data_IF_306836526478
#
_entry.id   IF_306836526478
#
_cell.length_a   1.000
_cell.length_b   1.000
_cell.length_c   1.000
_cell.angle_alpha   90.00
_cell.angle_beta   90.00
_cell.angle_gamma   90.00
#
_symmetry.space_group_name_H-M   'P 1'
#
loop_
_entity.id
_entity.type
_entity.pdbx_description
1 polymer ?
#
# COMPACT_ATOMS: atom_id res chain seq x y z
N UNK A 1 3.44 -2.00 17.79
CA UNK A 1 4.40 -3.06 17.51
C UNK A 1 5.63 -3.34 17.37
N UNK A 2 6.42 -2.40 17.18
CA UNK A 2 7.99 -2.66 17.49
C UNK A 2 8.60 -2.52 18.73
N UNK A 3 7.96 -1.58 19.53
CA UNK A 3 8.19 -1.98 20.78
C UNK A 3 7.85 -3.40 21.47
N UNK A 4 7.17 -4.71 21.30
CA UNK A 4 6.60 -5.54 21.63
C UNK A 4 6.62 -6.81 20.84
N UNK A 5 7.26 -6.52 19.52
CA UNK A 5 7.73 -8.02 18.41
C UNK A 5 8.68 -7.53 18.19
N UNK A 6 10.06 -8.71 17.53
CA UNK A 6 11.50 -8.38 17.15
C UNK A 6 10.95 -7.45 15.53
N UNK A 7 12.05 -7.28 15.08
CA UNK A 7 11.58 -6.44 13.42
C UNK A 7 11.78 -7.79 12.40
N UNK A 8 11.46 -8.69 12.50
CA UNK A 8 11.47 -9.67 12.12
C UNK A 8 9.97 -10.57 12.05
N UNK A 9 9.23 -10.37 13.05
CA UNK A 9 7.77 -10.36 13.38
C UNK A 9 7.03 -9.41 13.06
N UNK A 10 7.47 -8.20 12.23
CA UNK A 10 6.41 -7.16 11.92
C UNK A 10 6.06 -7.44 10.50
N UNK A 11 4.61 -7.19 10.65
CA UNK A 11 4.10 -7.15 9.45
C UNK A 11 4.21 -6.03 8.57
N UNK A 12 4.75 -6.36 7.15
CA UNK A 12 4.93 -5.25 6.35
C UNK A 12 3.55 -4.44 5.63
N UNK A 13 2.41 -5.29 5.57
CA UNK A 13 1.26 -4.92 5.22
C UNK A 13 0.37 -5.69 6.52
N UNK A 14 -0.58 -4.24 6.50
CA UNK A 14 -1.48 -4.68 8.10
C UNK A 14 -3.09 -3.70 6.94
N UNK A 15 -3.96 -4.85 7.19
CA UNK A 15 -5.65 -4.71 6.12
C UNK A 15 -6.40 -4.16 7.13
N UNK A 16 -7.72 -3.52 7.56
CA UNK A 16 -8.20 -3.53 8.36
C UNK A 16 -10.16 -4.30 7.32
N UNK A 17 -10.52 -5.03 7.80
CA UNK A 17 -11.47 -5.95 7.48
C UNK A 17 -12.58 -5.73 7.95
N UNK A 18 -13.69 -5.26 7.40
CA UNK A 18 -15.09 -5.47 8.58
C UNK A 18 -15.36 -7.04 9.23
N UNK A 19 -15.32 -7.77 8.69
CA UNK A 19 -15.09 -9.54 8.71
C UNK A 19 -14.34 -10.38 7.89
N UNK A 20 -13.70 -11.33 8.52
CA UNK A 20 -12.84 -12.45 7.78
C UNK A 20 -13.74 -13.26 7.27
N UNK A 21 -13.45 -13.58 5.98
CA UNK A 21 -14.50 -14.63 5.07
C UNK A 21 -14.23 -15.81 5.35
N UNK A 22 -15.25 -16.44 5.48
CA UNK A 22 -15.32 -17.85 6.24
C UNK A 22 -15.81 -18.85 4.54
N UNK A 23 -15.11 -20.10 4.77
CA UNK A 23 -15.82 -20.96 3.67
C UNK A 23 -17.18 -21.68 4.43
N UNK A 24 -17.56 -22.13 3.59
CA UNK A 24 -19.02 -22.88 3.87
C UNK A 24 -18.95 -23.89 5.35
N UNK A 25 -17.84 -24.25 5.38
CA UNK A 25 -17.55 -25.25 6.93
C UNK A 25 -16.81 -24.09 7.77
N UNK A 26 -17.14 -22.69 7.97
CA UNK A 26 -16.38 -21.88 8.88
C UNK A 26 -15.00 -21.67 9.30
N UNK A 27 -13.98 -22.44 8.05
CA UNK A 27 -12.80 -22.26 8.12
C UNK A 27 -12.55 -21.13 7.55
N UNK A 28 -11.63 -20.11 8.54
CA UNK A 28 -10.73 -18.85 7.10
C UNK A 28 -10.45 -19.22 5.16
N UNK A 29 -11.13 -18.36 4.61
CA UNK A 29 -10.95 -18.59 3.34
C UNK A 29 -9.68 -17.95 2.99
N UNK A 30 -8.75 -18.56 2.97
CA UNK A 30 -7.25 -18.04 2.78
C UNK A 30 -7.60 -17.88 1.32
N UNK A 31 -7.99 -17.79 0.04
CA UNK A 31 -8.27 -17.53 -1.73
C UNK A 31 -8.91 -15.95 -1.35
N UNK A 32 -9.99 -16.07 -0.70
CA UNK A 32 -10.40 -14.37 -0.62
C UNK A 32 -9.96 -13.37 0.08
N UNK A 33 -9.17 -13.43 1.34
CA UNK A 33 -8.27 -12.76 2.09
C UNK A 33 -6.72 -12.53 1.12
N UNK A 34 -6.57 -13.65 0.07
CA UNK A 34 -5.26 -13.12 -0.73
C UNK A 34 -6.06 -11.89 -1.77
N UNK A 35 -7.69 -11.80 -2.39
CA UNK A 35 -7.58 -11.48 -3.13
C UNK A 35 -8.25 -10.09 -2.60
N UNK A 36 -8.86 -10.12 -1.64
CA UNK A 36 -8.86 -8.50 -0.41
C UNK A 36 -7.80 -7.96 -0.61
N UNK A 37 -6.54 -8.57 0.38
CA UNK A 37 -5.02 -7.68 -0.27
C UNK A 37 -4.82 -7.17 -1.49
N UNK A 38 -4.90 -7.68 -2.42
CA UNK A 38 -4.63 -7.62 -4.06
C UNK A 38 -5.38 -6.43 -4.25
N UNK A 39 -6.81 -6.68 -4.00
CA UNK A 39 -7.49 -5.70 -4.39
C UNK A 39 -7.17 -4.02 -3.40
N UNK A 40 -6.94 -3.81 -2.24
CA UNK A 40 -6.74 -2.94 -1.34
C UNK A 40 -5.87 -2.42 -1.36
N UNK A 41 -4.68 -3.24 -2.05
CA UNK A 41 -3.12 -2.69 -2.47
C UNK A 41 -3.26 -1.87 -4.10
N UNK A 42 -4.11 -2.71 -4.81
CA UNK A 42 -4.75 -1.84 -6.08
C UNK A 42 -4.90 -0.28 -5.87
N UNK A 43 -6.26 -0.38 -4.81
CA UNK A 43 -7.15 0.60 -4.85
C UNK A 43 -5.97 2.05 -3.71
N UNK A 44 -5.14 1.66 -2.86
CA UNK A 44 -3.90 1.66 -2.35
C UNK A 44 -3.04 3.00 -3.48
N UNK A 45 -2.53 2.07 -3.97
CA UNK A 45 -1.65 2.78 -5.12
C UNK A 45 -2.28 3.35 -6.15
N UNK A 46 -3.56 3.35 -6.09
CA UNK A 46 -4.05 4.78 -7.44
C UNK A 46 -4.96 5.66 -6.49
N UNK A 47 -4.98 5.73 -5.11
CA UNK A 47 -5.71 6.69 -4.57
C UNK A 47 -4.86 8.16 -5.44
N UNK A 48 -5.78 8.99 -5.57
CA UNK A 48 -5.88 10.24 -6.32
C UNK A 48 -4.81 11.22 -4.82
N UNK A 49 -4.05 12.24 -5.26
CA UNK A 49 -4.04 12.96 -4.22
C UNK A 49 -5.29 13.34 -3.32
N UNK A 50 -5.02 13.74 -1.84
CA UNK A 50 -6.12 14.26 -1.33
C UNK A 50 -5.74 15.64 -1.65
N UNK A 51 -5.00 16.27 -1.43
CA UNK A 51 -4.82 17.94 -0.53
C UNK A 51 -3.74 18.60 -2.28
N UNK A 52 -4.23 19.65 -2.30
CA UNK A 52 -3.20 20.88 -3.61
C UNK A 52 -1.84 20.45 -3.44
N UNK A 53 -1.11 20.54 -1.80
CA UNK A 53 0.04 20.00 -1.56
C UNK A 53 0.69 18.74 -2.01
N UNK A 54 0.28 17.65 -2.09
CA UNK A 54 0.80 16.19 -2.41
C UNK A 54 0.50 16.29 -4.30
N UNK A 55 -0.39 17.44 -4.67
CA UNK A 55 -0.41 17.53 -6.22
C UNK A 55 1.30 18.28 -6.86
N UNK A 56 1.39 19.11 -5.91
CA UNK A 56 2.59 19.82 -5.84
C UNK A 56 3.39 18.98 -6.42
N UNK A 57 3.77 18.12 -4.92
CA UNK A 57 4.83 17.56 -4.58
C UNK A 57 4.86 15.98 -5.78
N UNK A 58 3.80 15.39 -6.48
CA UNK A 58 3.83 14.61 -7.30
C UNK A 58 4.24 15.38 -8.42
N UNK A 59 3.68 16.53 -8.41
CA UNK A 59 4.25 17.42 -9.84
C UNK A 59 5.78 17.48 -9.91
N UNK A 60 6.74 18.20 -9.03
CA UNK A 60 8.01 17.92 -8.75
C UNK A 60 8.83 16.78 -8.79
N UNK A 61 7.83 15.70 -8.32
CA UNK A 61 8.82 14.37 -8.67
C UNK A 61 8.94 13.96 -9.61
N UNK A 62 7.75 14.06 -10.33
CA UNK A 62 7.40 13.34 -11.80
C UNK A 62 8.41 14.19 -12.67
N UNK A 63 8.96 15.69 -12.36
CA UNK A 63 9.64 16.40 -13.31
C UNK A 63 11.17 16.09 -12.65
N UNK A 64 11.62 15.90 -11.83
CA UNK A 64 13.00 15.35 -10.94
C UNK A 64 13.21 13.92 -12.07
N UNK A 65 12.00 13.03 -11.39
CA UNK A 65 12.62 11.54 -12.01
C UNK A 65 12.53 11.33 -13.43
N UNK A 66 11.15 12.11 -14.29
CA UNK A 66 11.24 12.18 -15.46
C UNK A 66 10.35 10.59 -15.56
N UNK A 67 9.27 10.64 -14.54
CA UNK A 67 8.29 9.71 -14.84
C UNK A 67 7.04 10.22 -14.44
N UNK A 68 5.96 9.25 -14.93
CA UNK A 68 4.78 9.98 -14.99
C UNK A 68 3.99 9.14 -13.76
N UNK A 69 5.05 7.69 -13.59
CA UNK A 69 4.27 6.62 -12.78
C UNK A 69 4.67 7.01 -10.78
N UNK A 70 4.24 8.46 -10.71
CA UNK A 70 4.35 8.69 -9.15
C UNK A 70 2.82 8.74 -8.60
N UNK A 71 2.47 8.53 -7.97
CA UNK A 71 1.40 7.98 -7.00
C UNK A 71 1.63 8.96 -5.63
N UNK A 72 0.62 8.89 -4.72
CA UNK A 72 0.35 9.85 -3.48
C UNK A 72 1.37 8.38 -2.60
N UNK A 73 1.35 7.41 -2.42
CA UNK A 73 1.95 6.48 -1.98
C UNK A 73 2.95 6.16 -1.97
N UNK A 74 4.06 6.55 -3.10
CA UNK A 74 4.95 6.51 -4.17
C UNK A 74 6.40 6.80 -2.95
N UNK A 75 7.26 5.91 -2.93
CA UNK A 75 8.88 6.08 -2.37
C UNK A 75 9.52 6.65 -2.70
N UNK A 76 10.34 8.24 -2.81
CA UNK A 76 11.28 8.95 -3.49
C UNK A 76 12.19 7.98 -4.30
N UNK A 77 13.10 7.89 -2.71
CA UNK A 77 13.86 6.91 -3.47
C UNK A 77 14.22 5.40 -4.31
N UNK A 78 12.95 4.76 -3.68
CA UNK A 78 12.64 3.63 -4.68
C UNK A 78 12.47 3.98 -5.95
N UNK A 79 11.57 4.92 -6.45
CA UNK A 79 11.49 5.68 -7.33
C UNK A 79 12.26 6.39 -8.51
N UNK A 80 13.31 6.17 -7.71
CA UNK A 80 15.16 7.05 -8.15
C UNK A 80 15.71 6.36 -7.77
N UNK A 81 15.89 4.61 -7.92
CA UNK A 81 16.80 3.95 -7.57
C UNK A 81 18.07 4.02 -7.07
N UNK A 82 17.67 5.21 -6.40
CA UNK A 82 18.74 5.14 -5.14
C UNK A 82 18.85 4.19 -3.72
N UNK A 83 19.89 3.63 -3.77
CA UNK A 83 19.85 2.68 -2.99
C UNK A 83 20.40 3.18 -1.33
#
# INVERSE_FOLDING_TARGET
MRQFLPDYMIPKHIYFLTEFPLTANGKIDNQSLKLYCQEYQEEYLNQQPINGKEQIIITIWQKLLGTNKIHRHSHFFREGEIA
#
